data_IF_257777291772
#
_entry.id   IF_257777291772
#
_cell.length_a   1.000
_cell.length_b   1.000
_cell.length_c   1.000
_cell.angle_alpha   90.00
_cell.angle_beta   90.00
_cell.angle_gamma   90.00
#
_symmetry.space_group_name_H-M   'P 1'
#
loop_
_entity.id
_entity.type
_entity.pdbx_description
1 polymer ?
#
# COMPACT_ATOMS: atom_id res chain seq x y z
N UNK A 1 -27.77 0.29 -1.64
CA UNK A 1 -27.28 -0.09 -0.30
C UNK A 1 -26.41 -1.15 0.36
N UNK A 2 -26.57 -2.43 0.20
CA UNK A 2 -25.82 -3.48 0.61
C UNK A 2 -23.89 -3.17 0.07
N UNK A 3 -23.45 -2.74 -0.89
CA UNK A 3 -22.25 -2.91 -1.54
C UNK A 3 -21.58 -1.80 -0.37
N UNK A 4 -22.25 -0.50 -0.51
CA UNK A 4 -21.56 0.61 0.15
C UNK A 4 -21.58 -0.34 1.59
N UNK A 5 -22.25 -0.96 2.54
CA UNK A 5 -22.13 -1.16 3.54
C UNK A 5 -21.15 -2.37 4.00
N UNK A 6 -20.55 -3.19 2.68
CA UNK A 6 -19.80 -3.68 2.66
C UNK A 6 -18.43 -3.13 2.23
N UNK A 7 -18.78 -2.11 1.56
CA UNK A 7 -17.38 -1.41 1.15
C UNK A 7 -16.74 -0.50 2.88
N UNK A 8 -18.30 0.07 3.49
CA UNK A 8 -17.62 0.70 5.00
C UNK A 8 -17.09 -0.44 6.01
N UNK A 9 -17.55 -1.89 5.90
CA UNK A 9 -16.94 -2.63 7.12
C UNK A 9 -16.19 -3.03 6.59
N UNK A 10 -15.71 -3.30 5.32
CA UNK A 10 -14.22 -3.56 5.17
C UNK A 10 -13.31 -2.04 5.41
N UNK A 11 -13.58 -1.31 5.08
CA UNK A 11 -12.42 -0.26 5.08
C UNK A 11 -12.41 0.52 6.48
N UNK A 12 -13.19 -0.09 7.67
CA UNK A 12 -13.21 0.27 8.69
C UNK A 12 -12.46 -0.87 9.63
N UNK A 13 -12.65 -2.16 8.84
CA UNK A 13 -11.74 -3.35 9.37
C UNK A 13 -10.45 -3.12 9.00
N UNK A 14 -10.23 -2.95 8.11
CA UNK A 14 -8.52 -2.57 7.37
C UNK A 14 -7.96 -1.47 8.05
N UNK A 15 -8.87 -0.21 8.52
CA UNK A 15 -8.24 0.91 9.32
C UNK A 15 -8.25 0.25 10.60
N UNK A 16 -8.76 -0.49 10.84
CA UNK A 16 -8.69 -1.13 12.87
C UNK A 16 -7.02 -1.98 12.71
N UNK A 17 -6.92 -2.97 11.69
CA UNK A 17 -5.73 -3.70 11.55
C UNK A 17 -5.00 -2.84 11.60
N UNK A 18 -4.52 -1.48 10.52
CA UNK A 18 -3.77 -0.98 10.24
C UNK A 18 -3.29 -0.49 11.66
N UNK A 19 -3.97 0.45 12.92
CA UNK A 19 -3.97 0.98 14.29
C UNK A 19 -3.76 -0.11 15.09
N UNK A 20 -3.95 -1.70 15.02
CA UNK A 20 -3.70 -2.70 15.76
C UNK A 20 -1.82 -3.01 15.40
N UNK A 21 -1.71 -3.49 14.34
CA UNK A 21 -0.44 -3.37 13.59
C UNK A 21 0.02 -2.21 13.46
N UNK A 22 0.08 -0.91 14.34
CA UNK A 22 0.73 -0.09 13.83
C UNK A 22 2.35 -0.41 13.57
N UNK A 23 3.32 -0.75 13.89
CA UNK A 23 4.68 -1.44 14.06
C UNK A 23 4.97 -2.04 12.72
N UNK A 24 4.38 -3.04 12.16
CA UNK A 24 4.36 -3.51 11.05
C UNK A 24 3.99 -2.04 9.90
N UNK A 25 3.28 -1.44 9.84
CA UNK A 25 2.76 -0.41 8.86
C UNK A 25 4.15 0.40 9.16
N UNK A 26 4.82 1.07 10.37
CA UNK A 26 5.58 2.04 10.30
C UNK A 26 7.26 1.68 9.89
N UNK A 27 7.10 -0.09 10.33
CA UNK A 27 8.18 -1.17 9.66
C UNK A 27 8.32 -0.74 8.02
N UNK A 28 7.02 -0.61 7.27
CA UNK A 28 6.57 -1.15 5.71
C UNK A 28 7.19 0.37 5.21
N UNK A 29 7.14 1.15 5.74
CA UNK A 29 6.53 2.97 5.31
C UNK A 29 8.33 2.82 5.78
N UNK A 30 9.17 2.53 6.55
CA UNK A 30 10.59 2.64 6.82
C UNK A 30 11.00 2.10 6.27
N UNK A 31 11.11 1.15 5.56
CA UNK A 31 11.43 0.10 4.66
C UNK A 31 11.76 0.23 3.30
N UNK A 32 10.14 1.17 2.97
CA UNK A 32 10.27 1.06 1.62
C UNK A 32 10.82 2.71 1.31
N UNK A 33 10.87 3.37 2.09
CA UNK A 33 11.40 4.89 2.14
C UNK A 33 12.80 4.97 2.50
N UNK A 34 13.55 4.00 2.85
CA UNK A 34 14.90 3.34 3.12
C UNK A 34 15.66 3.24 1.84
N UNK A 35 14.39 2.16 0.78
CA UNK A 35 14.94 1.62 -0.60
C UNK A 35 14.83 3.12 -1.69
N UNK A 36 13.92 3.91 -1.23
CA UNK A 36 13.98 5.42 -1.78
C UNK A 36 15.29 5.49 -1.85
N UNK A 37 15.81 6.29 -0.50
CA UNK A 37 16.71 7.21 0.20
C UNK A 37 17.58 6.45 -0.69
N UNK A 38 18.18 5.22 -0.82
CA UNK A 38 19.45 4.34 -1.00
C UNK A 38 19.21 4.31 -2.76
N UNK A 39 17.97 4.43 -3.74
CA UNK A 39 18.22 4.92 -4.88
C UNK A 39 18.39 6.40 -5.54
N UNK A 40 17.80 7.17 -4.22
CA UNK A 40 18.46 8.70 -4.49
C UNK A 40 19.83 8.95 -4.56
N UNK A 41 20.15 8.33 -3.17
CA UNK A 41 21.79 8.62 -3.02
C UNK A 41 22.82 7.94 -4.10
N UNK A 42 22.18 6.87 -4.25
CA UNK A 42 22.49 6.37 -5.97
C UNK A 42 22.89 7.50 -7.00
N UNK A 43 21.97 8.05 -7.04
CA UNK A 43 21.78 8.81 -8.45
C UNK A 43 22.96 10.31 -7.67
N UNK A 44 22.90 10.23 -6.90
CA UNK A 44 23.48 12.24 -5.73
C UNK A 44 24.64 11.55 -6.47
N UNK A 45 25.11 10.36 -6.08
CA UNK A 45 26.73 10.01 -5.77
C UNK A 45 27.74 9.29 -6.93
N UNK A 46 26.96 8.48 -7.81
CA UNK A 46 27.21 7.87 -8.81
C UNK A 46 26.45 8.82 -10.25
N UNK A 47 25.20 9.55 -10.40
CA UNK A 47 24.45 10.02 -11.64
C UNK A 47 25.44 11.02 -12.26
N UNK A 48 24.90 10.96 -13.54
CA UNK A 48 25.89 11.99 -14.13
C UNK A 48 24.98 13.72 -13.84
N UNK A 49 25.84 14.57 -13.53
CA UNK A 49 25.13 15.87 -12.85
C UNK A 49 24.29 16.23 -14.14
N UNK A 50 24.59 16.41 -15.17
CA UNK A 50 23.54 16.93 -16.22
C UNK A 50 22.01 16.35 -16.15
N UNK A 51 21.85 15.74 -15.76
CA UNK A 51 20.43 14.81 -15.95
C UNK A 51 19.98 14.17 -14.50
N UNK A 52 20.69 14.36 -13.39
CA UNK A 52 20.56 14.24 -12.34
C UNK A 52 18.99 14.81 -11.64
N UNK A 53 18.58 15.61 -12.01
CA UNK A 53 17.20 16.32 -11.71
C UNK A 53 16.24 15.39 -12.51
N UNK A 54 16.11 14.88 -13.88
CA UNK A 54 15.09 14.56 -13.97
C UNK A 54 15.39 12.94 -13.75
N UNK A 55 16.14 12.08 -13.77
CA UNK A 55 16.64 11.30 -13.01
C UNK A 55 15.99 10.70 -11.36
N UNK A 56 15.82 11.54 -10.56
CA UNK A 56 15.40 12.02 -9.45
C UNK A 56 14.34 11.67 -9.49
N UNK A 57 13.67 12.61 -10.90
CA UNK A 57 11.46 12.50 -10.99
C UNK A 57 11.65 10.68 -11.50
N UNK A 58 12.04 10.77 -12.39
CA UNK A 58 11.66 9.10 -12.92
C UNK A 58 11.60 7.83 -11.41
N UNK A 59 12.87 8.08 -10.61
CA UNK A 59 13.01 7.50 -9.65
C UNK A 59 11.78 7.52 -8.69
N UNK A 60 11.48 8.80 -8.72
CA UNK A 60 10.14 9.10 -7.88
C UNK A 60 8.71 8.70 -8.09
N UNK A 61 8.44 8.59 -9.48
CA UNK A 61 7.19 8.02 -9.71
C UNK A 61 7.31 6.22 -10.23
N UNK A 62 8.66 5.93 -10.64
CA UNK A 62 8.94 4.38 -10.77
C UNK A 62 8.74 3.88 -9.35
N UNK A 63 9.57 3.92 -8.42
CA UNK A 63 9.21 3.56 -6.68
C UNK A 63 7.74 3.44 -6.30
N UNK A 64 6.98 4.66 -6.50
CA UNK A 64 5.90 4.93 -5.77
C UNK A 64 4.98 3.73 -6.13
N UNK A 65 4.76 3.98 -7.75
CA UNK A 65 4.24 2.91 -8.34
C UNK A 65 4.55 1.58 -8.43
N UNK A 66 5.83 0.82 -8.16
CA UNK A 66 6.16 -0.45 -7.73
C UNK A 66 5.24 -0.67 -6.36
N UNK A 67 5.45 0.37 -5.75
CA UNK A 67 5.24 -0.34 -3.92
C UNK A 67 3.69 -0.09 -4.35
N UNK A 68 3.04 0.67 -4.85
CA UNK A 68 1.47 0.80 -4.79
C UNK A 68 1.05 -0.98 -5.75
N UNK A 69 1.99 -1.32 -6.64
CA UNK A 69 1.84 -2.63 -7.77
C UNK A 69 1.67 -3.83 -6.61
N UNK A 70 2.56 -3.69 -6.05
CA UNK A 70 3.23 -5.03 -4.63
C UNK A 70 2.19 -5.02 -3.51
N UNK A 71 1.97 -3.79 -3.06
CA UNK A 71 0.82 -3.40 -2.21
C UNK A 71 -0.28 -4.41 -2.27
N UNK A 72 -1.08 -3.82 -3.87
CA UNK A 72 -2.23 -4.73 -4.58
C UNK A 72 -2.56 -6.14 -4.86
N UNK A 73 -1.14 -6.46 -5.21
CA UNK A 73 -0.87 -7.45 -5.94
C UNK A 73 -1.07 -8.32 -4.92
N UNK A 74 -0.13 -8.39 -3.65
CA UNK A 74 0.03 -9.59 -2.63
C UNK A 74 -0.92 -9.20 -1.40
N UNK A 75 -2.13 -8.00 -1.34
CA UNK A 75 -3.02 -8.29 -0.80
C UNK A 75 -4.13 -9.09 -0.06
N UNK A 76 -4.84 -9.33 -1.92
CA UNK A 76 -5.64 -10.82 -1.26
C UNK A 76 -5.09 -11.98 -1.42
N UNK A 77 -4.03 -12.25 -1.62
CA UNK A 77 -3.77 -13.17 -0.84
C UNK A 77 -3.04 -13.73 0.25
N UNK A 78 -2.68 -12.25 1.02
CA UNK A 78 -2.28 -12.21 2.49
C UNK A 78 -3.81 -12.13 3.00
N UNK A 79 -4.96 -11.93 2.30
CA UNK A 79 -6.12 -11.26 3.07
C UNK A 79 -6.84 -12.93 3.62
N UNK A 80 -6.55 -13.24 2.50
CA UNK A 80 -7.38 -14.86 2.20
C UNK A 80 -7.15 -15.90 2.96
N UNK A 81 -5.39 -16.12 3.23
CA UNK A 81 -4.60 -16.60 4.18
C UNK A 81 -5.07 -16.06 5.94
N UNK A 82 -5.13 -14.72 5.92
CA UNK A 82 -5.55 -13.92 7.35
C UNK A 82 -6.81 -14.61 7.77
N UNK A 83 -7.28 -14.81 6.46
CA UNK A 83 -9.08 -15.13 7.37
C UNK A 83 -8.85 -16.48 7.34
N UNK A 84 -8.17 -17.46 6.54
CA UNK A 84 -8.19 -18.98 7.11
C UNK A 84 -7.30 -19.40 8.16
N UNK A 85 -6.74 -18.47 8.68
CA UNK A 85 -5.36 -18.68 9.93
C UNK A 85 -6.35 -18.49 10.81
N UNK A 86 -7.66 -17.42 11.01
CA UNK A 86 -8.36 -17.15 11.93
C UNK A 86 -9.53 -18.27 12.29
N UNK A 87 -9.66 -19.07 10.75
CA UNK A 87 -10.95 -20.02 11.23
C UNK A 87 -12.41 -19.14 10.89
N UNK A 88 -11.84 -17.69 9.88
CA UNK A 88 -13.51 -17.16 9.70
C UNK A 88 -13.64 -17.04 8.66
N UNK A 89 -12.94 -17.83 7.46
CA UNK A 89 -12.98 -18.16 5.90
C UNK A 89 -14.28 -18.44 6.00
N UNK A 90 -14.64 -20.06 6.38
CA UNK A 90 -15.63 -20.65 6.44
C UNK A 90 -17.44 -19.52 6.70
N UNK A 91 -16.72 -19.11 7.61
CA UNK A 91 -17.78 -18.14 7.96
C UNK A 91 -18.40 -16.78 7.00
N UNK A 92 -17.30 -16.35 6.48
CA UNK A 92 -17.45 -15.32 5.38
C UNK A 92 -18.04 -16.05 3.92
N UNK A 93 -17.46 -17.26 4.00
CA UNK A 93 -18.58 -18.04 2.90
C UNK A 93 -19.60 -18.47 3.31
N UNK A 94 -20.51 -18.79 4.62
CA UNK A 94 -21.51 -19.09 4.42
C UNK A 94 -22.36 -17.61 4.67
N UNK A 95 -21.74 -16.42 4.24
CA UNK A 95 -22.76 -15.44 4.76
C UNK A 95 -23.61 -14.98 3.75
N UNK A 96 -24.61 -14.11 3.82
CA UNK A 96 -25.43 -13.99 2.29
C UNK A 96 -25.04 -13.44 1.11
N UNK A 97 -23.90 -12.35 1.50
CA UNK A 97 -23.14 -11.53 0.57
C UNK A 97 -21.98 -12.71 -0.39
N UNK A 98 -21.78 -13.76 -0.22
CA UNK A 98 -20.74 -14.65 -0.39
C UNK A 98 -19.33 -13.64 -0.55
N UNK A 99 -18.30 -14.93 -0.53
CA UNK A 99 -17.35 -14.85 0.03
C UNK A 99 -16.49 -13.45 -1.49
N UNK A 100 -16.57 -14.03 -2.13
CA UNK A 100 -16.39 -13.37 -3.60
C UNK A 100 -16.71 -11.28 -3.50
N UNK A 101 -17.86 -11.29 -3.19
CA UNK A 101 -18.46 -9.99 -3.14
C UNK A 101 -17.33 -9.25 -1.78
N UNK A 102 -17.21 -9.81 -0.91
CA UNK A 102 -16.93 -9.03 0.68
C UNK A 102 -15.08 -8.92 -0.06
N UNK A 103 -14.34 -9.89 -0.76
CA UNK A 103 -12.90 -9.96 -0.93
C UNK A 103 -12.80 -8.68 -1.88
N UNK A 104 -13.69 -8.69 -3.29
CA UNK A 104 -14.11 -7.92 -4.05
C UNK A 104 -13.65 -6.01 -2.93
N UNK A 105 -15.15 -6.41 -2.09
CA UNK A 105 -15.09 -5.14 -1.20
C UNK A 105 -14.00 -4.42 -0.38
N UNK A 106 -13.19 -5.78 -0.10
CA UNK A 106 -11.61 -5.63 0.59
C UNK A 106 -10.76 -5.25 -0.34
N UNK A 107 -10.21 -5.43 -1.21
CA UNK A 107 -9.33 -5.29 -2.08
C UNK A 107 -9.34 -3.25 -2.62
N UNK A 108 -11.21 -3.34 -2.70
CA UNK A 108 -10.82 -1.67 -2.94
C UNK A 108 -10.47 -1.13 -1.63
N UNK A 109 -10.79 -1.81 -0.43
CA UNK A 109 -10.87 -0.99 0.67
C UNK A 109 -9.36 -0.80 1.48
N UNK A 110 -8.59 -1.53 0.83
CA UNK A 110 -6.78 -2.11 0.81
C UNK A 110 -6.43 -0.86 0.01
N UNK A 111 -6.70 -0.49 -1.20
CA UNK A 111 -6.45 -0.25 -2.18
C UNK A 111 -6.78 1.51 -1.74
N UNK A 112 -7.65 1.95 -1.29
CA UNK A 112 -8.11 3.07 -1.14
C UNK A 112 -6.85 3.50 0.37
N UNK A 113 -6.60 2.33 0.96
CA UNK A 113 -6.02 2.89 2.32
C UNK A 113 -4.54 2.34 1.83
N UNK A 114 -4.36 2.04 1.12
CA UNK A 114 -2.91 2.09 0.57
C UNK A 114 -2.37 3.37 -0.22
N UNK A 115 -2.99 3.80 -0.94
CA UNK A 115 -3.11 4.84 -1.82
C UNK A 115 -2.67 5.97 -0.68
N UNK A 116 -3.63 6.15 -0.01
CA UNK A 116 -3.07 7.12 0.92
C UNK A 116 -1.82 7.07 2.10
N UNK A 117 -1.42 6.17 2.01
CA UNK A 117 -0.06 5.73 2.21
C UNK A 117 1.03 6.40 1.21
N UNK A 118 0.69 5.71 0.00
CA UNK A 118 1.49 6.11 -1.28
C UNK A 118 1.94 7.27 -1.34
N UNK A 119 0.39 8.48 -1.34
CA UNK A 119 0.69 9.43 -1.24
C UNK A 119 1.36 10.61 -0.18
N UNK A 120 1.34 9.98 0.66
CA UNK A 120 2.36 10.30 2.04
C UNK A 120 3.84 10.30 2.00
N UNK A 121 4.20 8.96 1.33
CA UNK A 121 5.34 8.40 0.40
C UNK A 121 6.17 9.55 -0.45
N UNK A 122 5.24 9.67 -1.37
CA UNK A 122 5.72 10.53 -2.82
C UNK A 122 5.40 11.71 -2.32
N UNK A 123 4.86 12.57 -1.51
CA UNK A 123 4.98 14.16 -0.93
C UNK A 123 6.50 14.11 -0.21
N UNK A 124 6.99 13.18 0.47
CA UNK A 124 7.81 13.09 1.55
C UNK A 124 8.90 12.88 0.51
N UNK A 125 9.38 12.07 -0.68
CA UNK A 125 10.20 11.64 -1.47
C UNK A 125 10.46 12.93 -2.53
N UNK A 126 9.32 13.67 -2.67
CA UNK A 126 9.51 15.35 -3.01
C UNK A 126 9.65 16.24 -2.45
N UNK A 127 9.51 16.41 -1.12
CA UNK A 127 9.65 17.08 -0.22
C UNK A 127 11.46 16.92 0.22
N UNK A 128 11.65 15.83 0.14
CA UNK A 128 13.53 15.45 0.63
C UNK A 128 14.39 15.27 -0.11
N UNK A 129 14.11 15.48 -1.63
CA UNK A 129 15.21 15.85 -3.00
C UNK A 129 14.75 16.90 -3.65
N UNK A 130 13.75 18.01 -3.14
CA UNK A 130 13.35 19.12 -3.78
C UNK A 130 12.78 18.97 -5.32
N UNK A 131 12.41 17.84 -5.73
CA UNK A 131 11.91 18.04 -7.00
C UNK A 131 10.38 17.14 -6.83
N UNK A 132 9.59 17.91 -7.89
CA UNK A 132 8.17 17.89 -7.68
C UNK A 132 7.26 17.61 -9.17
#
# INVERSE_FOLDING_TARGET
MQWFNLLKANTSKEYIELKRYLPNTIAMIITFYAIFLGMFFGIQIVGDPSTQDANIQYVIVNYIFWFLAMMIINSVGWQITGEAMRGTLEQLSMSPMGIWKIMMMRLVASTIINFIIIVVLLYSSMLTTGQW
#
